data_IF_493193589466
#
_entry.id   IF_493193589466
#
_cell.length_a   1.000
_cell.length_b   1.000
_cell.length_c   1.000
_cell.angle_alpha   90.00
_cell.angle_beta   90.00
_cell.angle_gamma   90.00
#
_symmetry.space_group_name_H-M   'P 1'
#
loop_
_entity.id
_entity.type
_entity.pdbx_description
1 polymer ?
#
# COMPACT_ATOMS: atom_id res chain seq x y z
N UNK A 1 26.35 16.81 -2.19
CA UNK A 1 25.29 15.56 -2.85
C UNK A 1 24.08 15.39 -2.01
N UNK A 2 22.57 15.85 -2.87
CA UNK A 2 21.36 15.77 -1.92
C UNK A 2 20.47 14.74 -1.76
N UNK A 3 20.37 14.19 -0.67
CA UNK A 3 19.71 13.15 -0.64
C UNK A 3 18.17 13.45 -0.80
N UNK A 4 17.62 13.39 -1.90
CA UNK A 4 15.80 14.07 -2.19
C UNK A 4 15.14 13.14 -2.02
N UNK A 5 15.38 11.97 -0.87
CA UNK A 5 14.78 10.46 -0.62
C UNK A 5 14.93 10.02 0.90
N UNK A 6 14.04 10.36 1.49
CA UNK A 6 13.83 9.59 2.82
C UNK A 6 13.81 8.15 2.15
N UNK A 7 14.34 7.10 3.54
CA UNK A 7 14.08 5.61 3.65
C UNK A 7 13.64 5.59 4.68
N UNK A 8 12.21 4.50 4.93
CA UNK A 8 12.47 4.03 6.32
C UNK A 8 12.02 2.09 6.01
N UNK A 9 12.61 1.42 6.53
CA UNK A 9 13.09 -0.17 6.62
C UNK A 9 12.50 -0.63 7.74
N UNK A 10 11.39 -1.13 8.13
CA UNK A 10 10.98 -2.42 9.13
C UNK A 10 11.16 -3.45 8.98
N UNK A 11 11.84 -3.78 9.89
CA UNK A 11 12.21 -5.68 9.75
C UNK A 11 12.17 -6.24 10.99
N UNK A 12 11.25 -7.05 11.61
CA UNK A 12 10.60 -7.71 12.29
C UNK A 12 11.29 -9.33 12.19
N UNK A 13 12.17 -9.56 13.33
CA UNK A 13 12.90 -10.77 13.21
C UNK A 13 12.18 -11.92 13.73
N UNK A 14 11.61 -13.13 13.85
CA UNK A 14 11.37 -13.97 14.27
C UNK A 14 12.77 -14.85 14.94
N UNK A 15 12.72 -14.88 15.99
CA UNK A 15 13.50 -15.88 16.89
C UNK A 15 12.49 -17.59 16.52
N UNK A 16 13.38 -18.36 15.97
CA UNK A 16 13.14 -19.71 16.00
C UNK A 16 13.16 -20.35 16.76
N UNK A 17 12.40 -20.92 17.50
CA UNK A 17 12.30 -22.10 18.86
C UNK A 17 13.46 -22.88 18.23
N UNK A 18 14.66 -22.97 19.45
CA UNK A 18 15.76 -23.80 19.00
C UNK A 18 15.16 -25.58 18.90
N UNK A 19 16.16 -26.20 17.77
CA UNK A 19 15.45 -27.60 17.76
C UNK A 19 15.12 -28.54 19.48
N UNK A 20 14.84 -29.33 19.23
CA UNK A 20 14.38 -30.21 20.73
C UNK A 20 15.70 -30.67 21.11
N UNK A 21 16.64 -30.11 22.04
CA UNK A 21 17.75 -31.11 22.62
C UNK A 21 16.91 -31.79 23.40
N UNK A 22 16.99 -32.94 23.31
CA UNK A 22 16.91 -34.05 23.95
C UNK A 22 17.38 -33.58 25.98
N UNK A 23 17.26 -32.88 26.32
CA UNK A 23 17.09 -32.18 28.20
C UNK A 23 16.41 -31.85 28.67
N UNK A 24 15.76 -32.11 29.99
CA UNK A 24 14.32 -31.83 30.53
C UNK A 24 15.11 -30.66 31.90
N UNK A 25 14.94 -29.30 30.70
CA UNK A 25 15.09 -28.14 31.72
C UNK A 25 13.71 -26.90 31.05
N UNK A 26 13.49 -26.37 31.99
CA UNK A 26 12.11 -25.56 32.16
C UNK A 26 12.06 -24.48 31.07
N UNK A 27 10.75 -25.01 30.45
CA UNK A 27 9.85 -24.15 29.34
C UNK A 27 10.96 -22.36 29.08
N UNK A 28 11.88 -22.60 28.10
CA UNK A 28 12.10 -21.75 27.24
C UNK A 28 10.63 -20.56 26.64
N UNK A 29 10.60 -19.35 27.91
CA UNK A 29 10.00 -18.30 26.87
C UNK A 29 9.87 -17.99 25.91
N UNK A 30 8.96 -17.51 25.06
CA UNK A 30 9.04 -17.21 24.19
C UNK A 30 9.76 -15.84 24.01
N UNK A 31 10.81 -15.76 23.11
CA UNK A 31 11.61 -14.69 22.91
C UNK A 31 10.65 -13.93 21.80
N UNK A 32 10.53 -12.58 22.13
CA UNK A 32 9.57 -11.66 22.01
C UNK A 32 10.07 -11.56 20.07
N UNK A 33 9.98 -11.75 19.04
CA UNK A 33 10.22 -10.90 17.85
C UNK A 33 10.81 -9.30 18.23
N UNK A 34 12.28 -9.12 18.04
CA UNK A 34 12.81 -8.31 17.89
C UNK A 34 12.46 -7.43 16.72
N UNK A 35 11.19 -6.66 16.97
CA UNK A 35 11.18 -5.47 15.82
C UNK A 35 11.74 -4.26 15.28
N UNK A 36 13.32 -4.33 14.32
CA UNK A 36 14.20 -3.34 14.44
C UNK A 36 13.67 -2.27 13.08
N UNK A 37 13.71 -0.98 13.25
CA UNK A 37 13.95 -0.37 12.18
C UNK A 37 14.87 0.69 11.79
N UNK A 38 15.06 0.69 10.81
CA UNK A 38 16.07 1.43 9.85
C UNK A 38 15.79 2.25 9.24
N UNK A 39 16.42 3.66 9.52
CA UNK A 39 15.81 4.91 8.96
C UNK A 39 16.95 5.77 8.93
N UNK A 40 16.58 6.41 7.67
CA UNK A 40 17.43 8.32 7.18
C UNK A 40 16.44 9.10 7.87
N UNK A 41 15.54 9.16 8.46
CA UNK A 41 14.05 10.17 8.43
C UNK A 41 14.89 11.10 9.70
N UNK A 42 15.18 10.52 11.10
CA UNK A 42 15.96 11.23 11.94
C UNK A 42 16.97 11.65 11.44
N UNK A 43 18.29 11.33 11.01
CA UNK A 43 19.53 12.40 9.81
C UNK A 43 18.77 13.52 9.23
N UNK A 44 17.81 13.23 8.44
CA UNK A 44 17.17 14.64 7.85
C UNK A 44 16.66 15.58 8.74
N UNK A 45 15.89 14.52 9.38
CA UNK A 45 15.05 15.65 10.52
C UNK A 45 16.59 16.71 11.01
N UNK A 46 17.81 16.28 11.94
CA UNK A 46 18.76 16.73 12.69
C UNK A 46 19.41 17.60 11.73
N UNK A 47 19.87 17.13 10.71
CA UNK A 47 20.47 18.16 9.69
C UNK A 47 19.86 19.39 9.41
N UNK A 48 18.43 19.11 9.42
CA UNK A 48 17.44 20.63 8.66
C UNK A 48 17.59 20.18 7.35
N UNK A 49 17.28 19.18 6.14
CA UNK A 49 17.63 18.91 5.33
C UNK A 49 16.17 18.59 4.52
N UNK A 50 15.43 18.09 5.64
CA UNK A 50 13.68 17.81 5.61
C UNK A 50 13.16 18.26 4.38
N UNK A 51 13.08 20.03 4.22
CA UNK A 51 12.42 20.53 3.50
C UNK A 51 12.91 19.78 1.36
N UNK A 52 13.82 19.44 1.10
CA UNK A 52 14.53 19.04 0.40
C UNK A 52 14.06 17.62 0.16
N UNK A 53 13.06 16.89 0.84
CA UNK A 53 12.83 15.35 0.51
C UNK A 53 11.69 15.72 -0.04
N UNK A 54 11.52 14.99 -1.14
CA UNK A 54 10.73 15.14 -2.48
C UNK A 54 9.98 13.46 -2.51
N UNK A 55 10.45 12.40 -2.42
CA UNK A 55 10.00 10.97 -1.87
C UNK A 55 10.43 10.46 -0.89
N UNK A 56 9.29 9.39 -0.64
CA UNK A 56 9.35 8.27 0.22
C UNK A 56 9.53 7.50 0.13
N UNK A 57 10.29 6.06 0.73
CA UNK A 57 10.14 4.99 0.65
C UNK A 57 10.13 4.23 2.15
N UNK A 58 8.91 3.14 1.84
CA UNK A 58 8.59 2.70 2.75
C UNK A 58 9.02 0.86 2.45
N UNK A 59 9.90 0.23 3.40
CA UNK A 59 10.18 -1.10 2.92
C UNK A 59 9.60 -1.63 4.35
N UNK A 60 9.11 -2.82 4.47
CA UNK A 60 8.21 -3.03 5.08
C UNK A 60 8.11 -5.11 4.76
N UNK A 61 9.29 -5.41 6.23
CA UNK A 61 9.19 -6.32 6.20
C UNK A 61 8.81 -6.95 7.61
N UNK A 62 7.91 -7.82 7.44
CA UNK A 62 7.42 -8.29 8.73
C UNK A 62 6.75 -9.61 8.81
N UNK A 63 6.54 -10.28 9.58
CA UNK A 63 6.53 -11.71 10.45
C UNK A 63 4.68 -11.41 10.72
N UNK A 64 4.16 -10.68 11.22
CA UNK A 64 2.69 -10.84 11.61
C UNK A 64 2.13 -9.59 11.78
N UNK A 65 3.00 -8.26 12.56
CA UNK A 65 2.21 -7.08 12.86
C UNK A 65 1.98 -6.17 12.03
N UNK A 66 1.96 -5.89 10.48
CA UNK A 66 1.89 -5.12 9.38
C UNK A 66 1.19 -3.72 9.59
N UNK A 67 0.26 -3.68 10.51
CA UNK A 67 -0.24 -1.90 10.85
C UNK A 67 0.93 -1.58 12.12
N UNK A 68 1.29 -2.28 13.15
CA UNK A 68 3.14 -1.53 13.76
C UNK A 68 3.38 -1.03 13.37
N UNK A 69 4.37 -1.30 12.11
CA UNK A 69 4.80 -0.78 10.72
C UNK A 69 4.85 0.44 10.73
N UNK A 70 3.74 0.52 10.30
CA UNK A 70 3.07 2.02 10.05
C UNK A 70 2.96 3.14 10.89
N UNK A 71 2.53 2.73 12.17
CA UNK A 71 2.57 3.35 13.55
C UNK A 71 3.86 4.04 13.76
N UNK A 72 4.72 3.23 14.00
CA UNK A 72 6.00 3.74 13.98
C UNK A 72 6.66 3.66 13.08
N UNK A 73 6.23 4.09 11.75
CA UNK A 73 7.13 4.96 10.80
C UNK A 73 6.51 6.25 11.23
N UNK A 74 5.10 6.60 11.45
CA UNK A 74 4.44 7.70 11.90
C UNK A 74 4.50 8.48 12.28
N UNK A 75 5.28 7.55 13.92
CA UNK A 75 6.10 8.14 14.90
C UNK A 75 7.50 8.52 14.75
N UNK A 76 8.16 7.42 14.32
CA UNK A 76 9.55 8.10 13.30
C UNK A 76 9.76 9.37 12.91
N UNK A 77 8.37 10.02 11.65
CA UNK A 77 8.24 10.47 11.10
C UNK A 77 7.91 12.19 11.83
N UNK A 78 6.76 12.16 13.16
CA UNK A 78 6.25 12.61 13.82
C UNK A 78 7.79 13.50 14.81
N UNK A 79 8.37 13.20 15.00
CA UNK A 79 9.81 13.72 15.43
C UNK A 79 10.21 14.97 14.28
N UNK A 80 10.10 14.82 12.98
CA UNK A 80 9.86 16.04 12.66
C UNK A 80 8.73 16.75 11.72
N UNK A 81 7.60 16.55 11.98
CA UNK A 81 6.18 16.90 11.51
C UNK A 81 5.80 17.54 10.97
N UNK A 82 6.35 18.73 11.36
CA UNK A 82 6.58 20.53 10.73
C UNK A 82 6.99 20.58 9.30
N UNK A 83 8.05 19.27 8.70
CA UNK A 83 8.78 19.87 8.15
C UNK A 83 8.80 18.54 6.54
N UNK A 84 7.55 17.46 6.84
CA UNK A 84 7.15 16.96 5.74
C UNK A 84 6.50 17.40 4.40
N UNK A 85 5.68 18.25 4.45
CA UNK A 85 4.77 18.72 3.23
C UNK A 85 5.66 18.53 1.32
N UNK A 86 6.95 18.81 1.71
CA UNK A 86 7.42 18.71 0.41
C UNK A 86 7.66 17.09 -0.06
N UNK A 87 7.16 16.54 0.70
CA UNK A 87 7.44 14.94 -0.21
C UNK A 87 5.86 14.96 -0.79
N UNK A 88 5.89 14.31 -2.24
CA UNK A 88 4.97 14.01 -3.07
C UNK A 88 4.84 12.64 -3.58
N UNK A 89 5.23 12.15 -3.26
CA UNK A 89 5.76 10.47 -3.42
C UNK A 89 6.17 9.47 -2.46
N UNK A 90 5.10 8.62 -2.17
CA UNK A 90 5.07 7.48 -1.57
C UNK A 90 5.11 6.44 -2.30
N UNK A 91 6.41 5.30 -1.80
CA UNK A 91 6.51 4.25 -2.21
C UNK A 91 6.03 3.14 -0.75
N UNK A 92 5.63 2.32 -1.11
CA UNK A 92 5.35 1.13 0.00
C UNK A 92 5.61 0.03 -0.68
N UNK A 93 6.61 -1.10 0.18
CA UNK A 93 7.02 -1.90 -0.45
C UNK A 93 7.03 -3.02 0.71
N UNK A 94 6.56 -4.44 0.48
CA UNK A 94 6.51 -5.41 1.33
C UNK A 94 6.47 -6.87 1.08
N UNK A 95 7.00 -7.33 1.56
CA UNK A 95 7.70 -9.14 1.76
C UNK A 95 7.87 -9.36 2.79
N UNK A 96 6.68 -10.80 2.65
CA UNK A 96 6.73 -11.58 3.86
C UNK A 96 8.61 -12.60 3.98
N UNK A 97 9.04 -12.69 5.26
CA UNK A 97 10.42 -13.30 5.31
C UNK A 97 9.79 -14.51 4.51
N UNK A 98 10.71 -15.06 4.29
CA UNK A 98 10.51 -16.77 3.57
C UNK A 98 10.50 -17.96 4.94
N UNK A 99 10.21 -17.35 5.82
CA UNK A 99 9.96 -18.38 7.38
C UNK A 99 8.48 -18.37 8.04
N UNK A 100 7.53 -17.65 7.08
CA UNK A 100 6.24 -17.31 7.99
C UNK A 100 5.04 -17.47 6.20
N UNK A 101 4.57 -18.12 6.03
CA UNK A 101 3.46 -18.01 5.16
C UNK A 101 2.23 -19.19 5.95
N UNK A 102 1.99 -18.56 6.88
CA UNK A 102 0.82 -19.34 7.76
C UNK A 102 -0.23 -18.37 7.61
N UNK A 103 -0.86 -19.00 6.82
CA UNK A 103 -2.17 -18.47 6.16
C UNK A 103 -3.26 -18.40 7.11
N UNK A 104 -3.63 -17.20 8.08
CA UNK A 104 -4.39 -16.87 8.99
C UNK A 104 -5.37 -16.01 8.34
N UNK A 105 -6.31 -16.41 7.97
CA UNK A 105 -7.97 -15.33 7.39
C UNK A 105 -7.83 -14.11 8.41
N UNK A 106 -7.62 -12.94 7.71
CA UNK A 106 -7.72 -11.89 8.55
C UNK A 106 -9.05 -11.29 8.36
N UNK A 107 -9.84 -10.94 8.82
CA UNK A 107 -11.11 -10.51 8.91
C UNK A 107 -10.51 -8.71 8.84
N UNK A 108 -10.79 -7.94 8.14
CA UNK A 108 -10.55 -6.49 7.47
C UNK A 108 -11.29 -5.97 8.81
N UNK A 109 -12.23 -6.13 9.12
CA UNK A 109 -13.50 -5.58 9.61
C UNK A 109 -12.97 -5.31 11.01
N UNK A 110 -12.33 -6.70 11.56
CA UNK A 110 -12.13 -6.58 13.20
C UNK A 110 -10.68 -5.18 13.26
N UNK A 111 -10.07 -4.57 12.36
CA UNK A 111 -9.19 -3.57 12.14
C UNK A 111 -9.22 -2.56 11.52
N UNK A 112 -10.77 -2.29 11.73
CA UNK A 112 -11.47 -1.03 10.88
C UNK A 112 -10.79 0.09 11.48
N UNK A 113 -10.64 0.13 13.05
CA UNK A 113 -10.18 1.54 13.29
C UNK A 113 -9.13 1.49 13.45
N UNK A 114 -7.74 0.94 13.45
CA UNK A 114 -6.45 0.54 13.68
C UNK A 114 -6.40 1.19 12.27
N UNK A 115 -6.59 0.46 11.05
CA UNK A 115 -6.53 1.14 9.64
C UNK A 115 -6.94 2.68 9.80
N UNK A 116 -7.53 3.20 9.84
CA UNK A 116 -8.32 4.20 10.22
C UNK A 116 -7.07 5.20 10.67
N UNK A 117 -6.55 5.11 11.66
CA UNK A 117 -5.96 5.73 12.67
C UNK A 117 -4.43 6.06 12.14
N UNK A 118 -4.23 4.43 11.46
CA UNK A 118 -2.54 4.57 10.73
C UNK A 118 -2.81 5.49 9.30
N UNK A 119 -3.75 5.77 8.64
CA UNK A 119 -4.01 6.29 7.51
C UNK A 119 -4.42 7.56 7.61
N UNK A 120 -4.60 8.07 9.02
CA UNK A 120 -5.08 9.57 9.25
C UNK A 120 -3.83 9.90 9.92
N UNK A 121 -2.46 9.32 10.70
CA UNK A 121 -1.98 9.52 11.28
C UNK A 121 -0.61 9.99 10.12
N UNK A 122 -0.42 8.92 8.73
CA UNK A 122 0.30 9.14 7.42
C UNK A 122 0.14 10.02 6.51
N UNK A 123 -1.37 10.41 6.90
CA UNK A 123 -2.17 11.45 5.91
C UNK A 123 -1.72 13.31 6.37
N UNK A 124 -2.14 12.81 7.88
CA UNK A 124 -1.59 14.34 8.25
C UNK A 124 0.02 14.65 8.29
N UNK A 125 1.10 13.71 8.05
CA UNK A 125 2.37 14.02 7.86
C UNK A 125 2.61 14.20 6.51
N UNK A 126 1.87 13.80 5.93
CA UNK A 126 2.13 13.68 4.02
C UNK A 126 0.99 14.07 3.53
N UNK A 127 0.68 15.38 3.34
CA UNK A 127 -0.42 15.77 3.04
C UNK A 127 -0.42 16.20 1.45
N UNK A 128 1.01 15.89 1.02
CA UNK A 128 0.85 16.29 -0.54
C UNK A 128 0.84 15.09 -1.19
N UNK A 129 0.61 14.17 -1.11
CA UNK A 129 1.07 12.55 -2.03
C UNK A 129 0.64 13.16 -3.34
N UNK A 130 1.06 12.93 -4.52
CA UNK A 130 0.74 12.89 -5.60
C UNK A 130 0.78 11.67 -6.68
N UNK A 131 1.69 10.50 -5.95
CA UNK A 131 2.13 9.61 -6.53
C UNK A 131 2.05 8.56 -5.47
N UNK A 132 1.38 7.60 -5.54
CA UNK A 132 1.65 6.15 -4.96
C UNK A 132 1.26 4.86 -5.49
N UNK A 133 2.65 4.44 -4.73
CA UNK A 133 3.00 3.13 -5.33
C UNK A 133 2.82 1.97 -4.16
N UNK A 134 2.07 1.14 -4.29
CA UNK A 134 2.26 0.17 -3.31
C UNK A 134 2.21 -1.38 -4.55
N UNK A 135 3.33 -2.25 -3.59
CA UNK A 135 3.98 -3.68 -4.09
C UNK A 135 3.83 -4.32 -2.92
N UNK A 136 3.17 -5.06 -2.23
CA UNK A 136 2.88 -6.01 -1.42
C UNK A 136 3.05 -8.01 -1.63
N UNK A 137 3.27 -8.64 -1.00
CA UNK A 137 3.01 -9.91 -0.66
C UNK A 137 1.59 -10.08 -0.79
N UNK A 138 0.50 -10.88 -1.63
CA UNK A 138 -1.16 -11.10 -1.74
C UNK A 138 -1.37 -11.58 -0.46
N UNK A 139 -0.47 -12.22 0.63
CA UNK A 139 -0.46 -12.84 1.84
C UNK A 139 -0.77 -11.54 2.67
N UNK A 140 -0.68 -10.35 2.27
CA UNK A 140 -0.45 -8.99 3.33
C UNK A 140 -1.68 -8.02 3.51
N UNK A 141 -2.63 -8.72 3.47
CA UNK A 141 -4.03 -8.40 3.81
C UNK A 141 -4.16 -7.11 3.82
N UNK A 142 -3.69 -6.81 5.41
CA UNK A 142 -3.44 -5.68 5.71
C UNK A 142 -3.24 -4.39 5.75
N UNK A 143 -2.02 -4.44 5.17
CA UNK A 143 -1.11 -3.56 4.45
C UNK A 143 -1.54 -2.64 2.65
N UNK A 144 -2.40 -4.01 2.03
CA UNK A 144 -3.25 -4.00 1.14
C UNK A 144 -4.28 -2.83 1.60
N UNK A 145 -5.01 -3.24 2.46
CA UNK A 145 -6.18 -2.20 2.76
C UNK A 145 -6.05 -0.87 3.96
N UNK A 146 -4.50 -0.80 4.43
CA UNK A 146 -4.18 0.19 4.58
C UNK A 146 -3.77 1.39 3.22
N UNK A 147 -3.24 0.49 2.20
CA UNK A 147 -2.94 1.38 0.67
C UNK A 147 -4.00 1.76 0.19
N UNK A 148 -5.15 1.18 -0.06
CA UNK A 148 -6.43 1.29 -0.43
C UNK A 148 -7.13 2.67 -0.13
N UNK A 149 -7.32 2.83 1.42
CA UNK A 149 -7.59 4.23 2.31
C UNK A 149 -7.04 5.16 1.87
N UNK A 150 -5.31 5.11 1.84
CA UNK A 150 -4.30 5.86 1.89
C UNK A 150 -4.70 6.67 -0.23
N UNK A 151 -4.63 5.61 -0.79
CA UNK A 151 -5.25 5.92 -2.21
C UNK A 151 -6.56 6.84 -2.31
N UNK A 152 -7.27 6.38 -1.46
CA UNK A 152 -8.56 7.13 -1.16
C UNK A 152 -8.27 8.13 -0.94
N UNK A 153 -8.05 8.46 -0.03
CA UNK A 153 -7.83 9.58 0.76
C UNK A 153 -6.66 10.58 0.06
N UNK A 154 -6.14 10.51 -0.98
CA UNK A 154 -5.40 11.23 -1.62
C UNK A 154 -6.01 11.13 -3.28
N UNK A 155 -7.13 10.79 -3.51
CA UNK A 155 -7.69 10.31 -5.06
C UNK A 155 -7.65 11.73 -5.53
N UNK A 156 -8.15 12.94 -5.03
CA UNK A 156 -8.43 13.92 -5.84
C UNK A 156 -7.31 14.98 -6.00
N UNK A 157 -6.13 14.59 -6.09
CA UNK A 157 -5.09 15.02 -5.58
C UNK A 157 -4.28 14.28 -6.81
N UNK A 158 -4.23 13.02 -6.87
CA UNK A 158 -3.51 12.06 -6.94
C UNK A 158 -3.15 11.69 -8.35
N UNK A 159 -1.78 12.29 -8.71
CA UNK A 159 -1.46 12.17 -10.29
C UNK A 159 -1.25 10.72 -10.99
N UNK A 160 -0.63 9.92 -9.85
CA UNK A 160 -0.22 8.35 -10.49
C UNK A 160 -0.49 7.18 -9.14
N UNK A 161 -0.76 6.20 -9.57
CA UNK A 161 -1.19 5.19 -8.42
C UNK A 161 -0.81 4.26 -9.74
N UNK A 162 -0.07 3.26 -8.60
CA UNK A 162 0.72 2.05 -9.48
C UNK A 162 0.88 0.83 -7.70
N UNK A 163 -0.44 0.09 -8.36
CA UNK A 163 -0.79 -1.16 -7.49
C UNK A 163 -0.41 -2.79 -7.97
N UNK A 164 0.79 -2.92 -8.23
CA UNK A 164 0.78 -3.91 -8.75
C UNK A 164 0.40 -5.48 -8.08
N UNK A 165 0.01 -5.30 -6.84
CA UNK A 165 -0.57 -6.15 -5.85
C UNK A 165 -1.79 -6.00 -5.71
N UNK A 166 -3.20 -6.38 -5.73
CA UNK A 166 -4.52 -6.17 -5.02
C UNK A 166 -5.01 -5.52 -3.79
N UNK A 167 -5.29 -4.34 -3.96
CA UNK A 167 -5.78 -2.95 -2.72
C UNK A 167 -6.96 -3.07 -2.72
N UNK A 168 -8.27 -3.15 -1.71
CA UNK A 168 -9.64 -3.02 -1.79
C UNK A 168 -9.65 -1.42 -1.63
N UNK A 169 -9.92 -1.10 -3.02
CA UNK A 169 -10.66 0.39 -3.01
C UNK A 169 -11.97 0.69 -2.58
N UNK A 170 -12.10 1.96 -1.57
CA UNK A 170 -13.33 1.94 -1.53
C UNK A 170 -14.28 2.42 -2.55
N UNK A 171 -15.33 2.08 -2.68
CA UNK A 171 -16.48 2.10 -3.79
C UNK A 171 -16.72 4.45 -3.68
N UNK A 172 -16.75 4.71 -2.27
CA UNK A 172 -16.98 6.24 -2.88
C UNK A 172 -15.82 7.06 -2.90
N UNK A 173 -14.55 6.20 -3.40
CA UNK A 173 -13.37 7.14 -3.97
C UNK A 173 -13.56 7.92 -5.33
N UNK A 174 -13.14 8.88 -5.41
CA UNK A 174 -12.63 9.42 -6.53
C UNK A 174 -11.63 9.65 -7.22
N UNK A 175 -10.91 9.37 -8.07
CA UNK A 175 -9.90 10.07 -8.58
C UNK A 175 -9.62 10.35 -10.41
N UNK A 176 -9.86 12.18 -9.74
CA UNK A 176 -10.06 13.41 -10.79
C UNK A 176 -9.09 14.13 -11.47
N UNK A 177 -7.45 13.28 -10.71
CA UNK A 177 -6.24 14.41 -11.62
C UNK A 177 -5.46 13.06 -11.64
N UNK A 178 -5.84 11.84 -11.96
CA UNK A 178 -5.28 10.46 -12.25
C UNK A 178 -4.70 10.38 -13.27
N UNK A 179 -3.58 10.64 -13.47
CA UNK A 179 -2.93 10.09 -15.04
C UNK A 179 -2.36 8.91 -15.68
N UNK A 180 -1.76 8.54 -14.73
CA UNK A 180 -1.03 7.07 -14.66
C UNK A 180 -1.59 5.92 -13.54
N UNK A 181 -2.34 4.86 -14.10
CA UNK A 181 -3.03 4.24 -13.56
C UNK A 181 -2.22 2.71 -13.67
N UNK A 182 -1.68 2.17 -13.05
CA UNK A 182 -1.31 0.54 -12.79
C UNK A 182 -2.41 -0.08 -11.34
N UNK A 183 -3.37 -0.75 -11.61
CA UNK A 183 -4.48 -1.45 -10.77
C UNK A 183 -4.38 -2.79 -11.26
N UNK A 184 -4.00 -3.76 -10.14
CA UNK A 184 -4.28 -5.23 -10.21
C UNK A 184 -5.60 -5.25 -9.44
N UNK A 185 -6.21 -5.86 -10.15
CA UNK A 185 -8.03 -6.25 -9.73
C UNK A 185 -8.66 -7.91 -9.70
N UNK A 186 -7.02 -8.66 -9.21
CA UNK A 186 -7.69 -9.86 -8.67
C UNK A 186 -8.86 -9.95 -7.89
N UNK A 187 -9.41 -10.95 -8.23
CA UNK A 187 -11.22 -11.26 -7.46
C UNK A 187 -11.26 -11.51 -6.10
N UNK A 188 -10.28 -11.46 -5.39
CA UNK A 188 -10.77 -11.87 -3.62
C UNK A 188 -11.37 -11.36 -3.31
N UNK A 189 -11.93 -10.19 -2.98
CA UNK A 189 -12.88 -8.98 -2.75
C UNK A 189 -13.77 -9.15 -3.29
N UNK A 190 -13.99 -9.04 -4.72
CA UNK A 190 -15.01 -8.68 -5.33
C UNK A 190 -15.35 -6.83 -5.34
N UNK A 191 -14.18 -6.08 -5.31
CA UNK A 191 -14.20 -4.88 -5.13
C UNK A 191 -14.26 -4.22 -6.58
N UNK A 192 -15.39 -3.23 -6.76
CA UNK A 192 -15.71 -2.30 -7.73
C UNK A 192 -14.46 -1.22 -7.78
N UNK A 193 -14.21 -0.96 -8.87
CA UNK A 193 -13.54 0.47 -8.62
C UNK A 193 -13.67 1.47 -8.51
N UNK A 194 -13.21 2.56 -7.69
CA UNK A 194 -13.90 3.66 -7.48
C UNK A 194 -14.41 4.47 -8.81
N UNK A 195 -14.54 6.07 -8.64
CA UNK A 195 -14.90 6.29 -9.85
C UNK A 195 -13.15 6.80 -10.02
N UNK A 196 -13.05 7.28 -11.35
CA UNK A 196 -11.66 7.13 -12.23
C UNK A 196 -12.42 8.29 -13.65
N UNK A 197 -11.68 9.66 -13.22
CA UNK A 197 -11.89 10.27 -14.47
C UNK A 197 -11.13 10.19 -16.21
N UNK A 198 -11.72 9.52 -16.56
CA UNK A 198 -11.15 9.27 -18.28
C UNK A 198 -10.34 10.58 -18.54
N UNK A 199 -10.91 11.77 -18.40
CA UNK A 199 -9.91 12.71 -19.28
C UNK A 199 -8.96 13.25 -19.24
N UNK A 200 -8.22 12.44 -18.26
CA UNK A 200 -6.82 13.29 -17.73
C UNK A 200 -6.21 11.80 -17.54
N UNK A 201 -6.40 10.48 -17.88
CA UNK A 201 -5.57 9.42 -18.34
C UNK A 201 -5.09 9.57 -19.59
N UNK A 202 -3.43 9.59 -19.04
CA UNK A 202 -2.98 9.14 -19.98
C UNK A 202 -2.11 7.56 -20.38
N UNK A 203 -2.51 7.04 -19.46
CA UNK A 203 -1.58 5.47 -18.94
C UNK A 203 -2.53 5.04 -18.16
N UNK A 204 -2.97 3.97 -18.48
CA UNK A 204 -4.11 2.79 -17.79
C UNK A 204 -3.40 1.28 -17.85
N UNK A 205 -3.01 0.72 -17.20
CA UNK A 205 -3.24 -1.14 -16.52
C UNK A 205 -3.99 -1.47 -15.63
N UNK A 206 -4.41 -2.33 -16.60
CA UNK A 206 -5.78 -3.15 -15.78
C UNK A 206 -4.88 -4.41 -15.40
N UNK A 207 -4.59 -5.15 -14.41
CA UNK A 207 -3.91 -6.33 -14.21
C UNK A 207 -4.64 -7.49 -13.85
N UNK A 208 -4.59 -8.08 -13.53
CA UNK A 208 -5.86 -9.42 -13.40
C UNK A 208 -7.12 -9.02 -13.36
N UNK A 209 -7.68 -8.56 -14.12
CA UNK A 209 -8.75 -8.13 -14.48
C UNK A 209 -10.17 -9.33 -15.08
N UNK A 210 -11.38 -9.56 -13.90
CA UNK A 210 -11.92 -10.61 -14.09
C UNK A 210 -12.17 -10.56 -15.41
N UNK A 211 -12.91 -11.52 -16.36
CA UNK A 211 -13.49 -11.43 -17.39
C UNK A 211 -14.83 -11.10 -17.18
N UNK A 212 -15.58 -10.42 -16.09
CA UNK A 212 -16.90 -10.20 -15.82
C UNK A 212 -16.41 -8.42 -15.43
N UNK A 213 -15.52 -7.88 -15.64
CA UNK A 213 -15.24 -6.74 -14.86
C UNK A 213 -15.93 -5.38 -15.69
N UNK A 214 -16.41 -5.10 -15.25
CA UNK A 214 -17.75 -3.63 -15.54
C UNK A 214 -16.42 -2.47 -15.44
N UNK A 215 -16.52 -1.69 -16.98
CA UNK A 215 -15.87 0.09 -16.75
C UNK A 215 -16.61 0.71 -16.00
N UNK A 216 -17.28 0.46 -15.74
CA UNK A 216 -18.29 1.70 -14.93
C UNK A 216 -17.71 2.48 -14.36
N UNK A 217 -16.57 1.72 -13.47
CA UNK A 217 -15.79 3.28 -12.85
C UNK A 217 -15.25 4.34 -13.43
N UNK A 218 -15.15 3.90 -15.09
CA UNK A 218 -14.32 5.17 -15.63
C UNK A 218 -15.66 6.00 -16.81
N UNK A 219 -17.00 5.83 -15.68
CA UNK A 219 -18.43 6.36 -16.59
C UNK A 219 -19.20 6.73 -15.42
N UNK A 220 -19.30 8.03 -15.87
CA UNK A 220 -19.95 9.58 -15.34
C UNK A 220 -21.74 9.16 -15.20
N UNK A 221 -22.15 8.68 -16.33
CA UNK A 221 -23.32 8.65 -16.83
C UNK A 221 -23.69 7.23 -17.19
N UNK A 222 -24.59 6.37 -16.35
CA UNK A 222 -25.42 5.09 -16.78
C UNK A 222 -25.55 4.44 -17.38
N UNK A 223 -26.08 5.69 -18.70
CA UNK A 223 -26.81 5.57 -19.49
C UNK A 223 -25.62 5.12 -20.80
N UNK A 224 -24.47 5.50 -21.06
CA UNK A 224 -23.15 5.34 -21.94
C UNK A 224 -22.72 4.56 -22.22
N UNK A 225 -23.36 3.72 -23.05
CA UNK A 225 -22.58 2.11 -23.68
C UNK A 225 -21.55 2.71 -24.28
N UNK A 226 -20.19 3.85 -24.17
CA UNK A 226 -19.16 3.81 -24.48
C UNK A 226 -18.93 5.27 -23.50
N UNK A 227 -17.05 4.79 -23.26
CA UNK A 227 -16.27 5.53 -22.10
C UNK A 227 -15.17 6.30 -23.10
N UNK A 228 -15.57 7.42 -23.30
CA UNK A 228 -14.68 8.39 -23.63
C UNK A 228 -13.14 8.69 -22.99
N UNK A 229 -12.17 8.56 -23.77
CA UNK A 229 -10.15 8.49 -23.34
C UNK A 229 -9.29 9.53 -24.16
N UNK A 230 -10.00 10.86 -24.19
CA UNK A 230 -9.68 11.91 -24.78
C UNK A 230 -8.00 12.45 -24.62
N UNK A 231 -6.94 11.70 -23.90
CA UNK A 231 -6.00 11.89 -23.56
C UNK A 231 -4.27 10.49 -23.45
N UNK A 232 -5.77 9.13 -23.19
CA UNK A 232 -4.94 8.25 -23.19
C UNK A 232 -4.39 7.29 -24.34
N UNK A 233 -3.00 7.45 -24.06
CA UNK A 233 -2.11 6.96 -25.11
C UNK A 233 -1.37 5.64 -25.08
N UNK A 234 -1.79 4.91 -23.84
CA UNK A 234 -1.47 3.16 -23.47
C UNK A 234 -1.98 2.92 -22.78
N UNK A 235 -3.18 1.76 -23.33
CA UNK A 235 -3.93 1.00 -22.68
C UNK A 235 -2.90 -0.63 -22.39
N UNK A 236 -3.11 -0.95 -21.33
CA UNK A 236 -2.84 -2.56 -21.12
C UNK A 236 -4.22 -2.97 -20.22
N UNK A 237 -3.98 -4.43 -21.02
CA UNK A 237 -5.22 -5.09 -20.31
C UNK A 237 -4.42 -6.73 -19.95
N UNK A 238 -4.52 -7.14 -19.14
CA UNK A 238 -4.66 -8.36 -18.77
C UNK A 238 -5.39 -8.96 -18.21
N UNK A 239 -5.97 -9.80 -18.09
CA UNK A 239 -7.12 -11.05 -18.05
C UNK A 239 -5.99 -11.87 -17.32
N UNK A 240 -6.58 -11.83 -15.73
CA UNK A 240 -6.28 -13.32 -14.79
C UNK A 240 -7.16 -14.73 -15.91
N UNK A 241 -6.36 -15.72 -15.10
CA UNK A 241 -6.44 -16.82 -15.58
C UNK A 241 -8.07 -17.67 -14.82
N UNK A 242 -9.21 -17.77 -15.59
CA UNK A 242 -10.17 -18.52 -14.96
C UNK A 242 -9.80 -19.55 -15.11
N UNK A 243 -9.58 -19.91 -13.43
CA UNK A 243 -9.44 -21.50 -12.80
C UNK A 243 -10.22 -22.33 -13.02
N UNK A 244 -10.13 -23.11 -13.98
CA UNK A 244 -10.94 -24.37 -14.39
C UNK A 244 -11.38 -25.18 -13.56
N UNK A 245 -11.11 -25.03 -12.26
CA UNK A 245 -11.86 -25.83 -11.39
C UNK A 245 -13.41 -25.34 -11.23
N UNK A 246 -14.09 -25.88 -11.49
CA UNK A 246 -15.24 -26.11 -12.05
C UNK A 246 -15.96 -27.09 -12.09
N UNK A 247 -16.09 -28.32 -11.12
CA UNK A 247 -17.10 -28.84 -10.76
C UNK A 247 -18.40 -29.12 -9.55
#
# INVERSE_FOLDING_TARGET
MVYSCAFVRYDEVACLPGSPADSPQPAAGCLEAAATVVSNVGLAASVGCVGLVKNLYFDVVCVSEHLNAAKRIAELMRAGASKWPGIRSLSVMSFLSAEVADGHSVDIADYTEELHEACCSLTALLPGIRRLWFDHDNHVVLLGALGGQLASHYGMQLEELQCHCPIPLPHNGRFTQLRNAHINLSDQNGSRLPFIDPTMLERLTLSDAPPTHSWAAFNCNSDSWAIDFPTLQHLHLEYGDVDEESD
#
